data_IF_696647750162
#
_entry.id   IF_696647750162
#
_cell.length_a   1.000
_cell.length_b   1.000
_cell.length_c   1.000
_cell.angle_alpha   90.00
_cell.angle_beta   90.00
_cell.angle_gamma   90.00
#
_symmetry.space_group_name_H-M   'P 1'
#
loop_
_entity.id
_entity.type
_entity.pdbx_description
1 polymer ?
#
# COMPACT_ATOMS: atom_id res chain seq x y z
N UNK A 1 -13.81 -0.02 -17.62
CA UNK A 1 -13.82 1.24 -16.55
C UNK A 1 -15.31 1.30 -15.81
N UNK A 2 -15.29 0.39 -14.73
CA UNK A 2 -16.62 0.39 -14.15
C UNK A 2 -17.10 1.77 -13.13
N UNK A 3 -17.18 2.69 -13.57
CA UNK A 3 -18.07 3.67 -12.65
C UNK A 3 -18.30 3.67 -11.33
N UNK A 4 -18.81 2.37 -11.03
CA UNK A 4 -19.37 2.00 -9.80
C UNK A 4 -18.00 2.26 -8.62
N UNK A 5 -17.11 1.69 -9.06
CA UNK A 5 -16.00 1.40 -7.93
C UNK A 5 -15.64 3.24 -7.63
N UNK A 6 -15.18 3.83 -8.23
CA UNK A 6 -14.79 5.29 -8.25
C UNK A 6 -15.83 6.09 -7.37
N UNK A 7 -16.84 5.70 -8.03
CA UNK A 7 -18.24 6.67 -7.06
C UNK A 7 -18.38 5.48 -5.47
N UNK A 8 -18.21 4.57 -5.42
CA UNK A 8 -18.32 4.19 -4.71
C UNK A 8 -16.88 4.36 -3.16
N UNK A 9 -16.06 4.88 -3.86
CA UNK A 9 -14.60 5.48 -2.87
C UNK A 9 -15.73 6.99 -2.78
N UNK A 10 -15.71 7.94 -3.75
CA UNK A 10 -16.12 9.22 -3.74
C UNK A 10 -17.07 9.12 -2.37
N UNK A 11 -18.25 8.29 -1.98
CA UNK A 11 -19.81 8.45 -1.72
C UNK A 11 -19.17 7.54 -0.12
N UNK A 12 -18.40 7.01 0.06
CA UNK A 12 -18.06 6.13 1.07
C UNK A 12 -17.45 6.96 2.70
N UNK A 13 -18.00 7.41 3.55
CA UNK A 13 -17.73 8.06 4.98
C UNK A 13 -17.47 7.08 5.92
N UNK A 14 -17.50 5.80 6.00
CA UNK A 14 -17.78 4.68 6.88
C UNK A 14 -17.53 3.07 5.89
N UNK A 15 -16.93 2.57 7.05
CA UNK A 15 -16.27 0.98 6.54
C UNK A 15 -17.30 0.14 6.20
N UNK A 16 -17.41 -0.47 5.20
CA UNK A 16 -18.48 -1.93 5.01
C UNK A 16 -17.91 -2.96 6.30
N UNK A 17 -19.43 -3.34 6.83
CA UNK A 17 -19.30 -4.28 7.13
C UNK A 17 -19.28 -5.58 6.90
N UNK A 18 -18.32 -6.65 7.29
CA UNK A 18 -18.04 -7.74 6.26
C UNK A 18 -18.59 -8.83 7.10
N UNK A 19 -19.42 -10.23 6.87
CA UNK A 19 -19.86 -11.31 7.67
C UNK A 19 -18.95 -11.97 7.88
N UNK A 20 -18.17 -12.01 6.37
CA UNK A 20 -17.65 -13.27 5.87
C UNK A 20 -15.89 -12.76 6.80
N UNK A 21 -15.31 -14.58 7.14
CA UNK A 21 -14.06 -14.62 7.95
C UNK A 21 -13.02 -14.08 6.95
N UNK A 22 -12.19 -13.92 7.37
CA UNK A 22 -10.89 -13.64 6.46
C UNK A 22 -10.27 -14.57 6.53
N UNK A 23 -9.38 -15.42 5.63
CA UNK A 23 -9.04 -16.51 5.15
C UNK A 23 -7.11 -16.11 5.09
N UNK A 24 -6.18 -16.54 5.66
CA UNK A 24 -4.81 -15.87 5.46
C UNK A 24 -3.99 -17.31 5.35
N UNK A 25 -2.96 -17.49 4.19
CA UNK A 25 -2.47 -18.54 3.19
C UNK A 25 -1.01 -17.82 4.34
N UNK A 26 -0.41 -18.70 4.77
CA UNK A 26 1.07 -18.12 5.39
C UNK A 26 2.42 -18.72 4.82
N UNK A 27 3.04 -18.18 4.71
CA UNK A 27 4.67 -18.50 4.18
C UNK A 27 4.61 -19.60 5.20
N UNK A 28 5.09 -19.42 6.44
CA UNK A 28 4.84 -20.61 7.62
C UNK A 28 3.60 -21.32 8.13
N UNK A 29 3.16 -22.21 7.94
CA UNK A 29 1.93 -22.67 8.57
C UNK A 29 2.21 -23.21 10.11
N UNK A 30 3.33 -22.98 10.53
CA UNK A 30 3.61 -23.22 11.76
C UNK A 30 3.75 -21.49 12.96
N UNK A 31 3.98 -20.49 12.19
CA UNK A 31 3.99 -19.67 12.63
C UNK A 31 2.30 -18.68 13.47
N UNK A 32 2.27 -18.70 14.65
CA UNK A 32 0.85 -18.19 15.34
C UNK A 32 0.22 -17.14 14.36
N UNK A 33 -1.21 -17.18 14.29
CA UNK A 33 -1.89 -16.14 14.09
C UNK A 33 -2.34 -15.20 14.91
N UNK A 34 -1.49 -14.00 14.42
CA UNK A 34 -1.64 -12.32 15.78
C UNK A 34 -2.47 -11.81 15.02
N UNK A 35 -3.90 -11.77 15.81
CA UNK A 35 -4.80 -11.03 15.28
C UNK A 35 -4.59 -9.53 16.64
N UNK A 36 -5.38 -8.59 16.73
CA UNK A 36 -4.91 -7.58 17.07
C UNK A 36 -6.03 -6.86 17.43
N UNK A 37 -6.88 -6.56 18.43
CA UNK A 37 -8.31 -6.06 18.61
C UNK A 37 -8.33 -4.34 18.95
N UNK A 38 -7.13 -3.78 18.95
CA UNK A 38 -6.84 -2.61 19.22
C UNK A 38 -5.56 -1.95 18.36
N UNK A 39 -5.60 -0.81 18.48
CA UNK A 39 -4.18 -0.02 17.63
C UNK A 39 -3.02 0.33 18.67
N UNK A 40 -3.34 0.08 19.77
CA UNK A 40 -2.80 0.22 20.96
C UNK A 40 -1.15 -1.22 20.99
N UNK A 41 -2.00 -2.27 20.70
CA UNK A 41 -1.46 -3.74 20.62
C UNK A 41 -0.01 -4.04 19.44
N UNK A 42 -0.44 -3.03 18.73
CA UNK A 42 0.34 -2.82 17.45
C UNK A 42 1.97 -2.45 18.11
N UNK A 43 1.88 -1.56 19.14
CA UNK A 43 3.28 -1.06 19.43
C UNK A 43 3.43 0.36 18.70
N UNK A 44 2.46 0.96 18.27
CA UNK A 44 2.84 2.12 17.39
C UNK A 44 3.45 3.24 18.50
N UNK A 45 4.37 3.93 17.31
CA UNK A 45 5.00 5.56 17.61
C UNK A 45 3.69 6.48 17.97
N UNK A 46 3.66 6.89 19.22
CA UNK A 46 2.39 8.00 19.62
C UNK A 46 2.08 8.32 19.06
N UNK A 47 3.12 9.30 18.03
CA UNK A 47 2.57 10.11 17.04
C UNK A 47 1.63 9.48 16.24
N UNK A 48 2.14 8.44 15.54
CA UNK A 48 1.18 8.03 14.39
C UNK A 48 0.07 7.01 14.99
N UNK A 49 -0.24 6.34 15.95
CA UNK A 49 -1.14 6.31 16.64
C UNK A 49 -1.87 7.22 16.99
N UNK A 50 -1.73 8.13 17.43
CA UNK A 50 -2.75 9.67 17.35
C UNK A 50 -3.08 9.82 15.78
N UNK A 51 -2.52 10.10 15.11
CA UNK A 51 -2.60 9.28 13.76
C UNK A 51 -3.73 8.81 12.96
N UNK A 52 -3.85 7.70 13.87
CA UNK A 52 -5.19 6.38 13.14
C UNK A 52 -6.30 7.12 13.75
N UNK A 53 -6.13 7.78 15.28
CA UNK A 53 -7.37 8.03 15.58
C UNK A 53 -8.23 9.53 14.98
N UNK A 54 -7.06 10.52 14.27
CA UNK A 54 -7.52 11.20 13.29
C UNK A 54 -7.99 11.29 11.94
N UNK A 55 -7.58 10.06 11.70
CA UNK A 55 -8.44 9.49 10.35
C UNK A 55 -9.74 8.67 10.46
N UNK A 56 -10.23 8.44 11.96
CA UNK A 56 -11.02 8.42 12.40
C UNK A 56 -11.48 7.05 12.40
N UNK A 57 -10.41 6.11 12.53
CA UNK A 57 -10.25 4.63 13.19
C UNK A 57 -10.37 4.64 14.64
N UNK A 58 -11.33 4.04 15.32
CA UNK A 58 -11.54 3.71 16.95
C UNK A 58 -10.68 2.55 17.13
N UNK A 59 -10.99 1.45 16.10
CA UNK A 59 -10.71 0.10 16.46
C UNK A 59 -10.47 -0.63 14.99
N UNK A 60 -9.16 -1.44 14.70
CA UNK A 60 -9.20 -1.95 13.54
C UNK A 60 -10.07 -2.76 12.83
N UNK A 61 -10.26 -2.62 11.71
CA UNK A 61 -11.09 -3.48 11.07
C UNK A 61 -11.05 -4.84 10.84
N UNK A 62 -11.45 -5.32 10.36
CA UNK A 62 -11.23 -6.64 10.70
C UNK A 62 -10.40 -7.92 9.63
N UNK A 63 -10.16 -6.62 8.35
CA UNK A 63 -8.63 -7.47 7.62
C UNK A 63 -7.79 -6.73 8.27
N UNK A 64 -7.74 -5.35 9.15
CA UNK A 64 -6.60 -4.72 10.03
C UNK A 64 -6.12 -5.23 11.06
N UNK A 65 -7.23 -6.21 11.79
CA UNK A 65 -6.80 -6.78 12.79
C UNK A 65 -5.71 -8.39 12.06
N UNK A 66 -6.04 -8.68 10.90
CA UNK A 66 -5.30 -9.69 10.33
C UNK A 66 -3.87 -9.07 9.60
N UNK A 67 -3.65 -7.90 8.90
CA UNK A 67 -3.07 -7.57 8.19
C UNK A 67 -1.56 -6.97 8.92
N UNK A 68 -2.49 -6.53 10.15
CA UNK A 68 -1.65 -5.11 10.61
C UNK A 68 -0.47 -6.01 11.30
N UNK A 69 -0.55 -7.10 12.34
CA UNK A 69 0.54 -7.22 12.78
C UNK A 69 1.32 -8.38 11.63
N UNK A 70 1.03 -9.00 10.74
CA UNK A 70 1.73 -9.14 9.30
C UNK A 70 3.00 -8.34 9.30
N UNK A 71 1.59 -7.09 8.64
CA UNK A 71 2.70 -6.17 8.24
C UNK A 71 3.94 -5.22 8.56
N UNK A 72 3.06 -4.96 10.24
CA UNK A 72 4.57 -4.75 10.82
C UNK A 72 5.36 -5.45 11.87
N UNK A 73 5.26 -6.49 11.34
CA UNK A 73 6.69 -7.80 11.66
C UNK A 73 7.77 -7.71 11.47
N UNK A 74 8.87 -7.47 12.69
CA UNK A 74 10.05 -7.62 12.49
C UNK A 74 10.87 -8.38 12.31
N UNK A 75 11.47 -9.43 11.27
CA UNK A 75 11.87 -8.34 9.62
C UNK A 75 10.34 -8.17 9.27
N UNK A 76 10.27 -7.07 8.42
CA UNK A 76 9.45 -6.63 7.28
C UNK A 76 9.10 -8.08 6.69
N UNK A 77 8.12 -8.63 6.11
CA UNK A 77 7.14 -9.55 5.39
C UNK A 77 6.51 -8.55 4.27
N UNK A 78 6.40 -9.59 3.16
CA UNK A 78 5.50 -8.82 2.27
C UNK A 78 4.25 -9.43 1.76
N UNK A 79 3.07 -9.02 1.67
CA UNK A 79 1.65 -9.38 1.43
C UNK A 79 1.32 -9.33 0.10
N UNK A 80 -0.08 -10.10 0.00
CA UNK A 80 -0.79 -9.48 -1.32
C UNK A 80 -1.83 -9.68 -0.53
N UNK A 81 -2.72 -8.79 -0.74
CA UNK A 81 -4.21 -9.04 0.04
C UNK A 81 -5.38 -8.48 -0.55
N UNK A 82 -6.26 -9.63 -0.78
CA UNK A 82 -7.20 -9.64 -1.85
C UNK A 82 -8.28 -9.44 -1.09
N UNK A 83 -9.26 -7.74 -1.17
CA UNK A 83 -10.50 -7.92 0.01
C UNK A 83 -10.85 -6.95 -0.98
N UNK A 84 -12.53 -6.39 -1.03
CA UNK A 84 -13.40 -5.91 -1.29
C UNK A 84 -12.80 -4.64 -0.76
N UNK A 85 -13.54 -3.29 -1.63
CA UNK A 85 -13.73 -1.73 -1.67
C UNK A 85 -14.47 -1.45 -0.31
N UNK A 86 -13.74 -0.66 0.40
CA UNK A 86 -14.08 0.02 1.73
C UNK A 86 -13.80 -1.29 3.23
N UNK A 87 -12.88 -2.16 2.84
CA UNK A 87 -12.42 -2.91 4.42
C UNK A 87 -11.45 -2.13 4.81
N UNK A 88 -11.09 -1.05 4.40
CA UNK A 88 -9.57 -0.20 5.22
C UNK A 88 -8.32 -0.99 4.75
N UNK A 89 -7.93 -1.58 3.53
CA UNK A 89 -6.80 -1.58 3.27
C UNK A 89 -6.13 -0.45 3.16
N UNK A 90 -6.40 0.46 2.31
CA UNK A 90 -5.80 1.84 2.12
C UNK A 90 -5.29 2.11 3.42
N UNK A 91 -5.95 2.34 4.26
CA UNK A 91 -5.08 2.63 6.16
C UNK A 91 -4.65 1.91 6.58
N UNK A 92 -4.33 0.64 6.15
CA UNK A 92 -3.70 -0.63 6.63
C UNK A 92 -2.02 -0.50 6.54
N UNK A 93 -2.31 -0.30 4.60
CA UNK A 93 -0.96 -0.07 4.48
C UNK A 93 -0.19 0.98 4.12
N UNK A 94 -1.18 2.25 4.48
CA UNK A 94 -0.24 3.83 4.80
C UNK A 94 -0.19 3.72 6.35
N UNK A 95 -0.24 3.00 7.18
CA UNK A 95 -0.03 2.43 8.30
C UNK A 95 1.75 1.60 8.65
N UNK A 96 1.30 0.72 7.97
CA UNK A 96 2.53 0.08 7.60
C UNK A 96 3.56 0.67 7.03
N UNK A 97 3.17 1.30 6.05
CA UNK A 97 4.38 2.32 5.31
C UNK A 97 5.05 3.44 6.09
N UNK A 98 4.23 3.92 6.84
CA UNK A 98 4.41 5.17 7.74
C UNK A 98 5.14 4.96 9.10
N UNK A 99 4.77 3.47 9.71
CA UNK A 99 5.81 2.62 10.44
C UNK A 99 7.45 2.74 10.20
N UNK A 100 7.81 2.65 8.78
CA UNK A 100 9.17 2.31 8.00
C UNK A 100 9.97 3.55 8.05
N UNK A 101 9.38 4.83 8.05
CA UNK A 101 10.04 5.21 7.77
C UNK A 101 11.06 6.30 8.73
N UNK A 102 11.84 6.72 8.71
CA UNK A 102 12.93 6.94 9.36
C UNK A 102 13.00 9.04 9.21
N UNK A 103 11.98 9.36 9.64
CA UNK A 103 11.92 11.03 9.62
C UNK A 103 13.42 11.53 9.77
N UNK A 104 14.26 11.50 10.00
CA UNK A 104 15.86 12.11 10.18
C UNK A 104 16.75 11.82 8.82
N UNK A 105 16.01 11.03 7.84
CA UNK A 105 16.77 10.84 6.12
C UNK A 105 15.73 11.62 5.14
N UNK A 106 16.18 12.41 4.98
CA UNK A 106 15.57 13.49 3.70
C UNK A 106 15.72 13.02 2.41
N UNK A 107 14.77 11.74 2.30
CA UNK A 107 14.96 11.08 1.11
C UNK A 107 13.93 9.73 0.41
N UNK A 108 13.21 9.91 0.13
CA UNK A 108 12.33 9.15 -0.62
C UNK A 108 12.67 7.32 0.43
N UNK A 109 11.66 6.21 0.93
CA UNK A 109 11.71 5.67 1.72
C UNK A 109 10.66 4.99 1.24
N UNK A 110 9.62 5.41 1.35
CA UNK A 110 8.38 4.86 0.50
C UNK A 110 7.86 5.03 -1.09
N UNK A 111 7.33 4.09 -1.68
CA UNK A 111 6.49 4.65 -2.77
C UNK A 111 5.18 3.94 -2.68
N UNK A 112 4.20 4.20 -3.32
CA UNK A 112 3.30 4.04 -3.55
C UNK A 112 2.27 4.37 -5.16
N UNK A 113 2.10 2.87 -5.69
CA UNK A 113 1.74 3.55 -7.00
C UNK A 113 0.23 3.13 -6.88
N UNK A 114 -0.47 4.22 -7.54
CA UNK A 114 -2.01 4.15 -7.66
C UNK A 114 -2.52 4.10 -9.47
N UNK A 115 -3.23 3.56 -9.46
CA UNK A 115 -3.28 3.45 -11.07
C UNK A 115 -4.25 4.98 -11.94
N UNK A 116 -4.49 5.56 -10.83
CA UNK A 116 -5.17 6.78 -11.67
C UNK A 116 -5.04 8.00 -10.90
N UNK A 117 -4.94 9.17 -11.14
CA UNK A 117 -4.62 10.60 -10.64
C UNK A 117 -5.68 10.81 -9.49
N UNK A 118 -6.56 10.26 -9.42
CA UNK A 118 -7.85 10.65 -8.48
C UNK A 118 -7.51 9.55 -7.29
N UNK A 119 -6.91 8.48 -7.72
CA UNK A 119 -7.07 7.07 -6.45
C UNK A 119 -5.55 7.96 -6.01
N UNK A 120 -4.20 8.04 -6.61
CA UNK A 120 -3.65 8.94 -6.16
C UNK A 120 -3.60 10.11 -4.79
N UNK A 121 -4.49 10.92 -5.33
CA UNK A 121 -4.61 12.32 -4.33
C UNK A 121 -5.34 11.85 -3.19
N UNK A 122 -6.65 10.42 -3.25
CA UNK A 122 -7.21 9.94 -2.36
C UNK A 122 -6.61 9.42 -1.38
N UNK A 123 -5.40 8.55 -1.66
CA UNK A 123 -4.69 8.03 -0.68
C UNK A 123 -3.24 8.71 0.05
N UNK A 124 -2.56 9.61 -0.65
CA UNK A 124 -2.32 10.43 -0.24
C UNK A 124 -2.81 11.36 0.81
N UNK A 125 -4.17 12.18 0.53
CA UNK A 125 -4.76 12.36 1.58
C UNK A 125 -5.14 11.60 3.11
N UNK A 126 -5.13 10.79 2.73
CA UNK A 126 -5.23 9.46 4.00
C UNK A 126 -3.99 9.58 4.87
N UNK A 127 -2.90 9.23 3.62
CA UNK A 127 -1.46 9.68 4.16
C UNK A 127 -1.01 10.45 4.86
N UNK A 128 -1.42 11.76 4.64
CA UNK A 128 -1.19 13.15 5.46
C UNK A 128 -1.99 13.22 6.41
N UNK A 129 -3.14 12.83 6.69
CA UNK A 129 -4.01 12.81 7.42
C UNK A 129 -3.42 11.61 8.75
N UNK A 130 -2.87 10.54 8.66
CA UNK A 130 -2.55 9.93 9.38
C UNK A 130 -1.09 10.21 10.02
N UNK A 131 -0.32 10.78 9.15
CA UNK A 131 1.25 11.42 9.55
C UNK A 131 1.28 12.83 10.05
N UNK A 132 -0.10 13.32 10.48
CA UNK A 132 -0.27 14.61 10.79
C UNK A 132 0.69 15.20 12.21
N UNK A 133 0.96 13.81 13.16
CA UNK A 133 1.30 14.61 14.17
C UNK A 133 3.20 14.46 14.00
N UNK A 134 3.51 13.46 12.59
CA UNK A 134 4.92 12.98 12.70
C UNK A 134 5.32 14.24 11.47
N UNK A 135 6.71 14.30 11.54
CA UNK A 135 7.59 14.48 10.52
C UNK A 135 7.72 14.13 9.46
N UNK A 136 7.27 13.29 8.79
CA UNK A 136 7.15 12.45 7.57
C UNK A 136 6.03 13.80 6.54
N UNK A 137 6.22 13.46 5.25
CA UNK A 137 5.94 14.47 3.93
C UNK A 137 5.73 13.52 2.71
N UNK A 138 5.15 13.54 2.13
CA UNK A 138 4.65 13.35 1.01
C UNK A 138 4.40 14.15 -0.12
N UNK A 139 4.75 13.68 -1.28
CA UNK A 139 4.73 14.16 -2.16
C UNK A 139 4.20 13.42 -3.61
N UNK A 140 3.35 13.93 -4.46
CA UNK A 140 2.29 13.16 -5.52
C UNK A 140 3.20 13.36 -6.98
N UNK A 141 3.81 12.22 -7.54
CA UNK A 141 4.15 11.88 -8.99
C UNK A 141 3.03 11.75 -9.83
N UNK A 142 2.17 12.89 -10.30
CA UNK A 142 1.21 12.67 -11.33
C UNK A 142 1.10 13.38 -12.24
N UNK A 143 0.60 13.22 -13.40
CA UNK A 143 0.45 13.86 -14.12
C UNK A 143 0.01 15.33 -14.12
N UNK A 144 1.12 16.41 -14.82
CA UNK A 144 1.55 17.86 -14.53
C UNK A 144 2.36 18.13 -12.92
N UNK A 145 2.76 17.01 -12.50
CA UNK A 145 3.60 17.85 -11.55
C UNK A 145 5.36 17.82 -12.34
N UNK A 146 5.74 18.29 -12.38
CA UNK A 146 6.81 19.09 -12.70
C UNK A 146 8.29 19.65 -12.04
N UNK A 147 9.49 19.21 -12.27
CA UNK A 147 10.66 19.66 -11.60
C UNK A 147 11.64 19.74 -12.67
N UNK A 148 12.87 20.93 -12.78
CA UNK A 148 13.70 21.21 -13.31
C UNK A 148 14.35 20.22 -13.10
N UNK A 149 15.59 20.14 -14.22
CA UNK A 149 16.54 19.52 -14.22
C UNK A 149 17.52 19.26 -13.04
N UNK A 150 18.00 18.79 -12.38
CA UNK A 150 18.69 18.38 -11.25
C UNK A 150 18.04 18.36 -9.43
N UNK A 151 16.80 19.05 -9.49
CA UNK A 151 15.87 18.55 -8.54
C UNK A 151 15.98 17.17 -7.76
N UNK A 152 15.91 17.50 -6.29
CA UNK A 152 15.96 16.16 -5.72
C UNK A 152 15.02 16.16 -4.82
N UNK A 153 14.37 15.18 -5.04
CA UNK A 153 12.93 14.89 -3.88
C UNK A 153 13.32 14.86 -2.30
N UNK A 154 12.92 15.22 -1.21
CA UNK A 154 13.38 15.02 -0.02
C UNK A 154 12.22 14.56 0.99
N UNK A 155 10.97 14.81 0.26
CA UNK A 155 10.10 13.88 0.95
C UNK A 155 10.35 12.38 1.26
N UNK A 156 9.32 12.16 2.26
CA UNK A 156 10.13 11.01 2.60
C UNK A 156 8.79 9.74 1.64
N UNK A 157 8.01 9.90 1.72
CA UNK A 157 6.62 9.47 1.11
C UNK A 157 6.46 9.99 -0.85
N UNK A 158 6.75 9.50 -1.46
CA UNK A 158 6.00 9.26 -3.15
C UNK A 158 5.06 8.53 -3.15
N UNK A 159 3.72 9.00 -4.01
CA UNK A 159 2.40 8.38 -4.15
C UNK A 159 2.24 9.03 -5.81
N UNK A 160 1.61 7.81 -6.35
CA UNK A 160 1.38 8.42 -8.28
C UNK A 160 1.12 7.29 -8.99
N UNK A 161 1.13 7.42 -10.08
CA UNK A 161 0.59 6.77 -11.22
C UNK A 161 2.48 6.03 -11.41
N UNK A 162 2.06 4.88 -11.95
CA UNK A 162 4.02 4.24 -12.71
C UNK A 162 4.76 5.16 -14.11
N UNK A 163 3.77 5.30 -14.53
CA UNK A 163 4.48 6.10 -15.90
C UNK A 163 4.95 7.17 -15.37
N UNK A 164 4.75 7.98 -14.08
CA UNK A 164 5.23 9.46 -14.02
C UNK A 164 6.41 9.26 -12.98
N UNK A 165 6.50 8.16 -11.72
CA UNK A 165 7.04 7.54 -10.82
C UNK A 165 8.63 6.94 -11.45
N UNK A 166 8.04 6.24 -12.86
CA UNK A 166 9.66 5.27 -13.17
C UNK A 166 10.45 6.90 -13.95
N UNK A 167 9.48 7.77 -14.62
CA UNK A 167 10.38 8.74 -15.17
C UNK A 167 10.96 9.56 -14.08
N UNK A 168 10.40 9.93 -12.95
CA UNK A 168 11.01 10.76 -11.48
C UNK A 168 12.51 10.26 -11.06
N UNK A 169 12.11 8.23 -11.17
CA UNK A 169 13.17 7.18 -11.16
C UNK A 169 14.29 7.57 -11.91
N UNK A 170 14.15 7.19 -13.14
CA UNK A 170 14.75 6.73 -14.14
C UNK A 170 15.11 7.65 -15.42
N UNK A 171 14.47 8.94 -15.46
CA UNK A 171 14.84 9.23 -16.68
C UNK A 171 15.32 10.86 -15.77
N UNK A 172 14.99 11.15 -14.52
CA UNK A 172 14.89 12.47 -14.33
C UNK A 172 16.12 12.23 -12.73
N UNK A 173 16.11 11.20 -12.40
CA UNK A 173 16.95 10.78 -11.05
C UNK A 173 16.35 11.72 -10.50
N UNK A 174 15.44 12.31 -10.15
CA UNK A 174 14.79 13.07 -8.64
C UNK A 174 14.92 12.43 -6.93
N UNK A 175 15.11 11.39 -7.25
CA UNK A 175 15.23 10.28 -6.14
C UNK A 175 15.43 8.51 -5.99
N UNK A 176 16.23 8.35 -5.54
CA UNK A 176 17.38 6.73 -5.41
C UNK A 176 15.50 6.09 -5.29
N UNK A 177 15.91 4.49 -5.84
CA UNK A 177 14.83 3.93 -5.79
C UNK A 177 15.62 2.77 -4.75
N UNK A 178 16.81 2.50 -4.47
CA UNK A 178 17.63 1.60 -3.77
C UNK A 178 17.59 2.14 -2.17
N UNK A 179 17.31 3.19 -2.13
CA UNK A 179 16.75 3.45 -1.04
C UNK A 179 15.27 3.28 -0.33
N UNK A 180 14.70 2.67 -1.15
CA UNK A 180 13.24 2.20 -0.81
C UNK A 180 13.33 1.49 0.31
N UNK A 181 12.40 1.47 1.48
CA UNK A 181 11.84 0.55 2.19
C UNK A 181 10.64 -0.33 2.29
N UNK A 182 9.94 0.55 1.58
CA UNK A 182 8.28 0.10 1.20
C UNK A 182 7.61 0.30 0.29
N UNK A 183 7.47 -0.29 -0.75
CA UNK A 183 6.48 -0.45 -1.87
C UNK A 183 5.57 -1.07 -2.33
N UNK A 184 4.58 -0.36 -2.59
CA UNK A 184 2.75 -0.49 -2.43
C UNK A 184 2.42 -0.32 -3.74
N UNK A 185 1.57 -1.45 -4.24
CA UNK A 185 0.95 -1.31 -5.41
C UNK A 185 -0.73 -1.27 -4.87
N UNK A 186 -1.35 0.13 -5.40
CA UNK A 186 -2.65 -0.05 -4.42
C UNK A 186 -3.84 -0.40 -6.01
N UNK A 187 -4.63 -1.13 -5.81
CA UNK A 187 -5.97 -1.49 -6.67
C UNK A 187 -5.27 -2.07 -8.02
N UNK A 188 -4.55 -3.36 -7.72
CA UNK A 188 -4.03 -4.32 -8.51
C UNK A 188 -4.56 -4.87 -10.13
N UNK A 189 -5.73 -4.49 -9.64
CA UNK A 189 -6.87 -5.18 -10.83
C UNK A 189 -6.90 -4.08 -11.93
N UNK A 190 -6.71 -2.62 -11.61
CA UNK A 190 -7.34 -1.58 -12.02
C UNK A 190 -5.75 -1.55 -13.01
N UNK A 191 -4.59 -1.57 -12.09
CA UNK A 191 -3.52 -1.22 -12.41
C UNK A 191 -2.90 -2.17 -13.95
N UNK A 192 -3.26 -3.08 -13.68
CA UNK A 192 -2.84 -4.25 -15.17
C UNK A 192 -3.60 -3.67 -16.16
N UNK A 193 -5.11 -3.05 -15.98
CA UNK A 193 -5.73 -3.22 -17.21
C UNK A 193 -5.68 -1.66 -17.92
N UNK A 194 -4.52 -0.65 -16.77
CA UNK A 194 -3.95 0.40 -17.73
C UNK A 194 -3.04 0.19 -18.68
N UNK A 195 -3.17 0.79 -19.61
CA UNK A 195 -2.04 0.10 -20.74
C UNK A 195 -0.34 0.81 -20.18
N UNK A 196 0.53 -0.40 -20.21
CA UNK A 196 1.63 0.24 -20.03
C UNK A 196 2.13 0.53 -18.45
N UNK A 197 1.21 0.15 -17.21
CA UNK A 197 1.25 0.59 -16.12
C UNK A 197 1.56 -0.84 -15.54
N UNK A 198 1.51 -2.33 -16.17
CA UNK A 198 2.15 -3.28 -15.64
C UNK A 198 3.87 -3.31 -16.34
N UNK A 199 4.21 -3.21 -16.91
CA UNK A 199 5.50 -2.92 -17.10
C UNK A 199 6.04 -2.09 -16.95
N UNK A 200 5.46 -0.87 -16.61
CA UNK A 200 6.58 0.21 -16.26
C UNK A 200 6.21 -0.46 -14.50
N UNK A 201 5.53 -1.03 -13.90
CA UNK A 201 5.41 -1.02 -12.18
C UNK A 201 6.70 -2.29 -11.94
N UNK A 202 6.74 -3.68 -12.81
CA UNK A 202 7.85 -4.31 -12.75
C UNK A 202 8.76 -3.78 -13.07
N UNK A 203 9.58 -3.01 -13.76
CA UNK A 203 10.90 -2.09 -14.00
C UNK A 203 10.98 -1.28 -13.10
N UNK A 204 10.07 -0.51 -11.94
CA UNK A 204 9.94 -0.61 -10.99
C UNK A 204 10.74 -0.96 -9.55
N UNK A 205 9.80 -2.39 -9.67
CA UNK A 205 10.15 -3.33 -8.73
C UNK A 205 11.51 -3.77 -9.15
N UNK A 206 12.67 -3.74 -10.11
CA UNK A 206 13.56 -4.48 -10.49
C UNK A 206 14.52 -3.80 -9.90
N UNK A 207 14.25 -2.59 -9.27
CA UNK A 207 15.66 -1.53 -9.11
C UNK A 207 14.84 -0.95 -7.59
N UNK A 208 14.16 -1.81 -6.81
CA UNK A 208 14.36 -1.96 -5.34
C UNK A 208 15.34 -2.86 -4.76
N UNK A 209 15.72 -2.22 -3.47
CA UNK A 209 16.77 -3.73 -2.82
C UNK A 209 15.69 -4.58 -2.48
N UNK A 210 16.87 -6.50 -1.94
CA UNK A 210 15.80 -7.27 -1.44
C UNK A 210 14.80 -7.08 -0.17
N UNK A 211 15.76 -6.12 0.40
CA UNK A 211 14.90 -5.91 1.87
C UNK A 211 13.55 -4.68 1.22
N UNK A 212 13.26 -4.71 0.23
CA UNK A 212 12.14 -3.33 0.10
C UNK A 212 10.65 -4.40 0.67
N UNK A 213 9.89 -3.70 1.42
CA UNK A 213 8.91 -4.71 1.95
C UNK A 213 8.05 -4.38 0.78
N UNK A 214 7.27 -5.30 0.59
CA UNK A 214 6.12 -5.55 -0.90
C UNK A 214 4.65 -5.66 -0.53
N UNK A 215 4.25 -5.17 -1.01
CA UNK A 215 2.68 -4.82 -0.56
C UNK A 215 1.58 -4.66 -1.63
N UNK A 216 0.84 -5.59 -1.95
CA UNK A 216 -0.26 -5.52 -3.29
C UNK A 216 -1.16 -5.73 -2.35
N UNK A 217 -2.32 -4.66 -3.15
CA UNK A 217 -3.73 -4.05 -2.90
C UNK A 217 -4.58 -4.69 -3.87
N UNK A 218 -5.75 -5.65 -3.75
CA UNK A 218 -6.70 -5.96 -5.16
C UNK A 218 -8.24 -5.96 -4.52
N UNK A 219 -9.06 -5.37 -5.15
CA UNK A 219 -10.33 -6.13 -4.84
C UNK A 219 -10.45 -7.63 -6.00
N UNK A 220 -10.07 -7.89 -7.15
CA UNK A 220 -10.13 -9.21 -7.65
C UNK A 220 -8.84 -9.81 -7.41
N UNK A 221 -8.61 -10.82 -7.63
CA UNK A 221 -7.86 -11.95 -7.68
C UNK A 221 -7.45 -13.28 -8.94
N UNK A 222 -7.93 -12.82 -10.05
CA UNK A 222 -8.05 -13.59 -11.41
C UNK A 222 -6.46 -13.97 -11.82
N UNK A 223 -6.23 -14.60 -12.32
CA UNK A 223 -5.21 -15.31 -13.30
C UNK A 223 -4.27 -13.96 -13.29
N UNK A 224 -4.73 -13.23 -14.43
CA UNK A 224 -3.97 -11.97 -14.87
C UNK A 224 -3.49 -11.18 -13.67
N UNK A 225 -4.44 -10.80 -12.54
CA UNK A 225 -3.66 -10.59 -11.04
C UNK A 225 -2.63 -10.89 -10.19
N UNK A 226 -2.62 -12.41 -10.49
CA UNK A 226 -1.92 -13.51 -9.36
C UNK A 226 -1.03 -13.50 -10.71
N UNK A 227 -0.76 -13.96 -11.38
CA UNK A 227 0.51 -13.87 -12.22
C UNK A 227 1.42 -12.51 -12.16
N UNK A 228 1.04 -11.07 -12.75
CA UNK A 228 1.33 -10.07 -11.99
C UNK A 228 1.69 -9.98 -10.46
N UNK A 229 0.82 -10.26 -9.79
CA UNK A 229 1.37 -10.22 -8.24
C UNK A 229 2.51 -10.95 -7.68
N UNK A 230 2.80 -12.37 -8.51
CA UNK A 230 3.72 -13.30 -8.48
C UNK A 230 4.98 -12.95 -8.44
N UNK A 231 5.06 -12.46 -9.63
CA UNK A 231 6.20 -11.97 -10.39
C UNK A 231 7.09 -10.53 -9.27
N UNK A 232 5.97 -9.65 -8.87
CA UNK A 232 6.40 -8.48 -8.08
C UNK A 232 6.63 -8.64 -6.49
N UNK A 233 5.54 -9.52 -6.01
CA UNK A 233 5.71 -9.37 -3.94
C UNK A 233 6.67 -10.97 -3.56
N UNK A 234 7.87 -11.36 -3.99
CA UNK A 234 8.20 -12.47 -3.89
C UNK A 234 8.02 -13.24 -2.33
N UNK A 235 7.86 -13.86 -1.86
CA UNK A 235 7.80 -14.98 -0.91
C UNK A 235 7.35 -14.11 0.23
N UNK A 236 5.75 -13.96 -0.38
CA UNK A 236 4.53 -13.24 0.39
C UNK A 236 3.66 -13.70 1.07
N UNK A 237 3.00 -13.39 2.07
CA UNK A 237 1.88 -13.86 2.94
C UNK A 237 0.59 -13.90 1.90
N UNK A 238 -0.15 -14.33 1.80
CA UNK A 238 -1.42 -14.07 1.00
C UNK A 238 -3.14 -14.38 1.86
N UNK A 239 -3.43 -12.80 1.69
CA UNK A 239 -4.56 -12.49 2.99
C UNK A 239 -5.53 -12.14 1.74
N UNK A 240 -6.41 -13.34 1.75
CA UNK A 240 -7.46 -13.40 1.01
C UNK A 240 -9.38 -13.04 2.01
N UNK A 241 -10.36 -12.76 1.27
CA UNK A 241 -12.03 -12.93 1.67
C UNK A 241 -12.33 -13.66 0.60
N UNK A 242 -12.62 -15.17 1.18
CA UNK A 242 -12.99 -15.65 0.61
C UNK A 242 -14.99 -15.05 0.36
N UNK A 243 -15.45 -14.71 -0.93
CA UNK A 243 -16.70 -15.03 -1.38
C UNK A 243 -17.17 -16.21 -1.58
N UNK A 244 -18.12 -17.36 -1.00
CA UNK A 244 -18.01 -18.83 -1.63
C UNK A 244 -16.81 -19.57 -1.67
N UNK A 245 -16.07 -20.37 -0.85
CA UNK A 245 -15.84 -21.59 -0.89
C UNK A 245 -15.15 -22.14 -1.95
N UNK A 246 -14.12 -21.60 -2.58
CA UNK A 246 -13.38 -21.96 -4.10
C UNK A 246 -11.92 -21.41 -3.63
N UNK A 247 -11.14 -22.13 -3.03
CA UNK A 247 -9.90 -22.19 -3.28
C UNK A 247 -9.12 -21.94 -4.58
N UNK A 248 -8.91 -20.76 -4.77
CA UNK A 248 -7.33 -20.80 -6.25
C UNK A 248 -6.14 -21.93 -5.67
N UNK A 249 -6.40 -23.38 -6.07
CA UNK A 249 -5.25 -24.17 -5.77
C UNK A 249 -4.18 -23.21 -6.81
#
# INVERSE_FOLDING_TARGET
MNVLSLIQKLIRSKLVKTTSDVEVQRRDPSSPLYSVKTFEELKLRPELLKGVYEVGFDLPSKIQETALPTLLADPPQNMIAQSQSGTGKTAAFILASLSRVDETCRYPQVVILSPTYELAIQTGDVAKRMAKFTQITSIYAVRGATFERGHTITEHVILGTPGKIIDWALKFKFFDLSKVKVFVLDEADVMIAQQGHHDQSIRIHKKLPETCQMMLFSATYDKEVMEFAEQIIPNHHLLSHSQDGHVAV
#
